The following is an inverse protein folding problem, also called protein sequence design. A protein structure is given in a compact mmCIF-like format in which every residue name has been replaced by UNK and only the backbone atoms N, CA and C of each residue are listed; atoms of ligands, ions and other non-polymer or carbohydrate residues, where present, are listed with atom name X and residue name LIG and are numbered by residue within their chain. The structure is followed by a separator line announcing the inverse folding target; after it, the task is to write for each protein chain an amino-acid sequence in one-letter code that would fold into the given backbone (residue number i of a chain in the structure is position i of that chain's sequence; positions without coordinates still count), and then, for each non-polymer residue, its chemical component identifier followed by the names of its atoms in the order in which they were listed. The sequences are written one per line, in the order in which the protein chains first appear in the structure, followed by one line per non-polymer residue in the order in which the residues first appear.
data_IF_231277367584
#
_entry.id   IF_231277367584
#
_cell.length_a   1.000
_cell.length_b   1.000
_cell.length_c   1.000
_cell.angle_alpha   90.00
_cell.angle_beta   90.00
_cell.angle_gamma   90.00
#
_symmetry.space_group_name_H-M   'P 1'
#
loop_
_entity.id
_entity.type
_entity.pdbx_description
1 polymer ?
#
# COMPACT_ATOMS: atom_id res chain seq x y z
N UNK A 1 15.45 35.95 44.02
CA UNK A 1 14.85 34.97 43.61
C UNK A 1 13.73 35.18 42.02
N UNK A 2 13.36 36.27 41.83
CA UNK A 2 12.42 36.10 40.82
C UNK A 2 13.62 36.38 38.96
N UNK A 3 14.43 36.89 39.22
CA UNK A 3 15.66 36.81 38.22
C UNK A 3 16.35 35.43 37.41
N UNK A 4 16.35 34.54 38.31
CA UNK A 4 16.82 33.21 38.27
C UNK A 4 15.65 32.36 37.80
N UNK A 5 14.34 32.67 38.09
CA UNK A 5 13.41 31.87 37.34
C UNK A 5 13.22 32.26 36.12
N UNK A 6 13.04 33.26 36.02
CA UNK A 6 12.92 33.79 34.27
C UNK A 6 13.85 33.27 33.38
N UNK A 7 15.55 33.31 34.16
CA UNK A 7 16.64 32.89 33.21
C UNK A 7 16.21 31.34 32.68
N UNK A 8 16.00 30.50 33.96
CA UNK A 8 15.77 29.28 34.06
C UNK A 8 14.28 28.69 32.91
N UNK A 9 13.36 29.61 33.18
CA UNK A 9 12.39 29.21 32.23
C UNK A 9 13.01 29.77 30.73
N UNK A 10 13.62 30.42 30.10
CA UNK A 10 14.23 31.01 29.14
C UNK A 10 15.07 30.15 28.71
N UNK A 11 15.80 29.22 29.38
CA UNK A 11 16.71 28.41 28.82
C UNK A 11 15.81 27.15 28.48
N UNK A 12 14.72 26.38 29.35
CA UNK A 12 13.70 25.47 29.26
C UNK A 12 13.01 25.46 27.74
N UNK A 13 12.80 26.76 27.36
CA UNK A 13 11.98 27.29 26.23
C UNK A 13 12.85 27.36 24.62
N UNK A 14 14.02 27.74 25.40
CA UNK A 14 14.95 27.92 23.92
C UNK A 14 15.79 26.87 23.71
N UNK A 15 15.34 25.96 24.77
CA UNK A 15 15.66 24.07 24.47
C UNK A 15 14.80 23.61 23.98
N UNK A 16 13.68 23.55 24.09
CA UNK A 16 12.17 23.09 23.23
C UNK A 16 12.43 23.42 21.95
N UNK A 17 12.22 24.43 22.09
CA UNK A 17 12.29 25.41 20.53
C UNK A 17 13.60 24.93 19.66
N UNK A 18 14.33 24.46 20.24
CA UNK A 18 15.99 23.80 19.75
C UNK A 18 15.67 22.20 18.76
N UNK A 19 14.79 21.58 19.81
CA UNK A 19 14.00 20.60 19.73
C UNK A 19 13.43 20.45 18.52
N UNK A 20 12.43 20.77 18.52
CA UNK A 20 11.34 20.91 17.91
C UNK A 20 11.25 21.37 16.69
N UNK A 21 12.69 22.57 16.23
CA UNK A 21 13.22 22.96 14.88
C UNK A 21 13.91 21.67 14.32
N UNK A 22 14.93 20.82 15.08
CA UNK A 22 15.78 19.72 14.93
C UNK A 22 14.96 18.52 14.44
N UNK A 23 13.72 18.69 14.81
CA UNK A 23 12.38 17.34 15.06
C UNK A 23 11.88 17.80 13.23
N UNK A 24 11.77 19.37 13.10
CA UNK A 24 10.78 19.98 11.91
C UNK A 24 11.75 19.76 10.52
N UNK A 25 13.24 19.29 10.69
CA UNK A 25 14.46 19.59 10.30
C UNK A 25 14.45 18.62 9.77
N UNK A 26 14.64 17.21 10.78
CA UNK A 26 15.03 16.13 10.03
C UNK A 26 13.91 15.12 9.28
N UNK A 27 12.51 16.08 10.03
CA UNK A 27 10.83 15.80 8.91
C UNK A 27 11.02 16.25 8.03
N UNK A 28 11.90 17.33 7.47
CA UNK A 28 11.53 17.97 6.12
C UNK A 28 12.35 17.26 4.96
N UNK A 29 13.69 16.78 5.93
CA UNK A 29 14.69 16.04 5.22
C UNK A 29 14.34 14.73 4.81
N UNK A 30 13.83 14.12 5.44
CA UNK A 30 13.30 13.15 5.03
C UNK A 30 11.95 12.82 4.00
N UNK A 31 11.72 13.99 4.02
CA UNK A 31 10.44 14.24 2.78
C UNK A 31 10.95 14.25 1.75
N UNK A 32 12.20 15.02 1.48
CA UNK A 32 12.94 15.49 0.34
C UNK A 32 14.19 14.40 -0.18
N UNK A 33 14.41 13.34 0.45
CA UNK A 33 14.98 12.19 -0.21
C UNK A 33 13.74 11.37 -0.48
N UNK A 34 12.44 11.55 -0.44
CA UNK A 34 11.52 10.41 -1.42
C UNK A 34 10.97 11.36 -2.90
N UNK A 35 11.93 12.25 -3.27
CA UNK A 35 11.67 11.97 -4.95
C UNK A 35 12.62 10.97 -5.52
N UNK A 36 12.22 10.09 -6.23
CA UNK A 36 12.46 8.35 -6.54
C UNK A 36 13.12 9.41 -7.77
N UNK A 37 14.24 9.26 -8.19
CA UNK A 37 14.86 9.78 -9.52
C UNK A 37 13.70 9.43 -10.75
N UNK A 38 13.46 10.61 -11.09
CA UNK A 38 12.47 10.56 -12.05
C UNK A 38 12.64 10.26 -14.00
N UNK A 39 14.21 10.18 -13.80
CA UNK A 39 14.51 9.30 -14.47
C UNK A 39 15.72 8.06 -14.46
N UNK A 40 15.11 6.91 -13.48
CA UNK A 40 15.78 5.72 -13.11
C UNK A 40 15.72 5.19 -14.74
N UNK A 41 16.67 4.44 -15.12
CA UNK A 41 17.01 4.13 -16.46
C UNK A 41 16.28 2.51 -16.40
N UNK A 42 15.22 2.38 -17.13
CA UNK A 42 14.68 1.05 -16.96
C UNK A 42 15.11 0.27 -18.08
N UNK A 43 15.59 -1.01 -17.35
CA UNK A 43 16.83 -1.80 -18.43
C UNK A 43 15.89 -2.12 -19.32
N UNK A 44 16.57 -2.67 -20.55
CA UNK A 44 15.97 -3.35 -21.57
C UNK A 44 16.49 -4.46 -21.62
N UNK A 45 15.91 -5.64 -22.30
CA UNK A 45 16.18 -7.07 -22.38
C UNK A 45 15.94 -7.22 -23.98
N UNK A 46 16.61 -7.71 -24.07
CA UNK A 46 16.45 -9.01 -25.62
C UNK A 46 15.81 -10.24 -25.69
N UNK A 47 14.88 -10.45 -26.36
CA UNK A 47 14.42 -11.87 -26.03
C UNK A 47 14.53 -12.46 -27.84
N UNK A 48 15.02 -13.59 -27.54
CA UNK A 48 15.43 -14.38 -29.04
C UNK A 48 13.97 -14.98 -29.78
N UNK A 49 13.41 -14.91 -30.94
CA UNK A 49 12.38 -16.06 -31.04
C UNK A 49 13.10 -16.31 -32.27
N UNK A 50 12.23 -17.14 -32.77
CA UNK A 50 11.72 -17.73 -34.20
C UNK A 50 11.99 -16.82 -35.31
N UNK A 51 10.99 -15.72 -34.84
CA UNK A 51 10.74 -14.26 -36.01
C UNK A 51 12.09 -13.43 -35.90
N UNK A 52 12.92 -13.75 -34.92
CA UNK A 52 13.87 -12.72 -34.93
C UNK A 52 13.99 -12.35 -33.17
N UNK A 53 14.53 -11.22 -33.07
CA UNK A 53 14.67 -10.48 -31.59
C UNK A 53 13.90 -9.35 -31.41
N UNK A 54 13.78 -9.42 -30.25
CA UNK A 54 12.67 -8.61 -29.99
C UNK A 54 12.86 -8.14 -28.22
N UNK A 55 13.42 -6.58 -28.52
CA UNK A 55 13.31 -5.77 -27.24
C UNK A 55 12.45 -5.23 -26.38
N UNK A 56 12.60 -5.56 -25.16
CA UNK A 56 11.25 -5.18 -24.15
C UNK A 56 12.06 -4.31 -22.65
N UNK A 57 11.07 -3.35 -22.30
CA UNK A 57 12.02 -2.60 -20.80
C UNK A 57 11.49 -4.21 -19.79
N UNK A 58 11.95 -4.16 -19.14
CA UNK A 58 11.97 -4.85 -17.74
C UNK A 58 10.45 -5.53 -17.46
N UNK A 59 10.15 -4.44 -17.08
CA UNK A 59 8.39 -4.81 -16.79
C UNK A 59 7.51 -4.79 -17.96
N UNK A 60 7.65 -4.85 -18.99
CA UNK A 60 6.77 -5.63 -20.31
C UNK A 60 7.21 -6.73 -20.26
N UNK A 61 8.12 -6.81 -20.36
CA UNK A 61 8.92 -8.55 -19.85
C UNK A 61 8.23 -9.29 -19.02
N UNK A 62 8.29 -8.52 -17.82
CA UNK A 62 7.68 -9.35 -16.73
C UNK A 62 5.90 -9.63 -16.90
N UNK A 63 5.54 -8.51 -17.74
CA UNK A 63 4.11 -8.64 -17.90
C UNK A 63 3.77 -9.48 -18.66
N UNK A 64 4.69 -9.71 -20.00
CA UNK A 64 4.16 -11.34 -20.44
C UNK A 64 4.25 -11.93 -19.64
N UNK A 65 4.81 -12.53 -18.14
CA UNK A 65 4.96 -13.87 -17.42
C UNK A 65 3.37 -13.54 -16.44
N UNK A 66 2.66 -12.41 -16.55
CA UNK A 66 1.39 -11.89 -16.16
C UNK A 66 1.87 -11.43 -14.53
N UNK A 67 2.93 -10.82 -14.95
CA UNK A 67 3.63 -10.11 -13.78
C UNK A 67 3.29 -8.66 -13.64
N UNK A 68 2.26 -7.99 -12.18
CA UNK A 68 2.11 -6.61 -12.19
C UNK A 68 2.86 -6.08 -11.03
N UNK A 69 3.88 -4.88 -11.59
CA UNK A 69 4.42 -4.24 -9.53
C UNK A 69 3.37 -3.35 -9.74
N UNK A 70 2.66 -3.49 -8.00
CA UNK A 70 2.51 -2.42 -7.70
C UNK A 70 3.25 -1.72 -6.68
N UNK A 71 4.36 -0.76 -6.39
CA UNK A 71 5.08 0.10 -6.35
C UNK A 71 5.00 1.18 -5.55
N UNK A 72 5.33 1.75 -4.45
CA UNK A 72 5.66 3.21 -4.07
C UNK A 72 4.18 3.53 -4.01
N UNK A 73 3.65 4.51 -3.90
CA UNK A 73 2.27 5.25 -3.29
C UNK A 73 0.98 4.84 -3.83
N UNK A 74 -0.06 4.82 -3.71
CA UNK A 74 -0.92 4.42 -4.22
C UNK A 74 -1.86 5.52 -4.98
N UNK A 75 -2.02 5.72 -5.86
CA UNK A 75 -2.40 7.20 -6.26
C UNK A 75 -3.29 6.98 -7.35
N UNK A 76 -3.72 7.83 -8.46
CA UNK A 76 -4.74 7.50 -9.52
C UNK A 76 -4.14 7.16 -10.84
N UNK A 77 -2.62 7.67 -11.07
CA UNK A 77 -2.04 7.38 -12.11
C UNK A 77 -1.79 5.98 -12.36
N UNK A 78 -1.03 5.39 -10.85
CA UNK A 78 -0.20 4.25 -10.78
C UNK A 78 -1.71 3.47 -10.82
N UNK A 79 -3.02 3.46 -10.26
CA UNK A 79 -3.99 2.62 -10.19
C UNK A 79 -4.42 2.42 -11.94
N UNK A 80 -4.23 3.21 -12.46
CA UNK A 80 -5.15 3.21 -13.89
C UNK A 80 -4.04 2.48 -14.29
N UNK A 81 -3.00 2.34 -14.75
CA UNK A 81 -1.80 1.75 -15.06
C UNK A 81 -2.02 0.20 -14.83
N UNK A 82 -2.11 -0.53 -13.57
CA UNK A 82 -2.67 -1.43 -12.94
C UNK A 82 -3.67 -2.13 -13.14
N UNK A 83 -4.91 -1.26 -13.48
CA UNK A 83 -5.95 -1.79 -13.57
C UNK A 83 -6.27 -2.00 -15.50
N UNK A 84 -5.35 -1.14 -16.32
CA UNK A 84 -5.38 -1.24 -17.56
C UNK A 84 -4.37 -2.70 -17.47
N UNK A 85 -3.25 -3.16 -17.20
CA UNK A 85 -2.73 -4.58 -17.12
C UNK A 85 -3.37 -5.36 -16.73
N UNK A 86 -4.61 -5.57 -15.41
CA UNK A 86 -5.34 -6.75 -15.35
C UNK A 86 -5.95 -7.00 -15.89
N UNK A 87 -6.73 -6.03 -17.04
CA UNK A 87 -8.06 -6.16 -17.82
C UNK A 87 -6.88 -6.49 -18.99
N UNK A 88 -6.20 -5.87 -19.44
CA UNK A 88 -5.45 -6.74 -20.88
C UNK A 88 -4.67 -8.19 -20.80
N UNK A 89 -4.42 -8.51 -19.36
CA UNK A 89 -3.94 -9.56 -18.79
C UNK A 89 -5.21 -10.50 -19.31
N UNK A 90 -6.39 -10.49 -18.60
CA UNK A 90 -7.54 -11.31 -18.42
C UNK A 90 -8.16 -11.48 -20.25
N UNK A 91 -7.88 -10.66 -21.20
CA UNK A 91 -7.96 -10.59 -22.42
C UNK A 91 -7.36 -11.15 -22.98
N UNK A 92 -5.98 -11.50 -22.80
CA UNK A 92 -5.00 -12.23 -23.14
C UNK A 92 -5.61 -14.05 -22.88
N UNK A 93 -5.58 -14.14 -21.29
CA UNK A 93 -5.99 -15.53 -20.98
C UNK A 93 -6.69 -15.28 -20.08
N UNK A 94 -8.29 -15.53 -19.98
CA UNK A 94 -8.90 -15.68 -18.53
C UNK A 94 -8.85 -16.73 -17.63
N UNK A 95 -8.09 -17.68 -18.18
CA UNK A 95 -8.29 -18.62 -17.42
C UNK A 95 -6.98 -18.75 -16.33
N UNK A 96 -6.04 -17.89 -16.59
CA UNK A 96 -4.65 -18.01 -15.81
C UNK A 96 -4.16 -16.90 -15.25
N UNK A 97 -3.73 -17.57 -13.80
CA UNK A 97 -3.56 -16.52 -13.00
C UNK A 97 -2.64 -15.34 -13.17
N UNK A 98 -3.01 -13.91 -12.59
CA UNK A 98 -2.17 -13.03 -12.14
C UNK A 98 -1.73 -12.14 -11.21
N UNK A 99 -0.25 -12.58 -11.07
CA UNK A 99 0.53 -12.18 -9.63
C UNK A 99 1.13 -10.54 -9.54
N UNK A 100 0.13 -10.22 -8.40
CA UNK A 100 0.97 -8.88 -7.88
C UNK A 100 1.42 -8.99 -7.02
N UNK A 101 3.00 -8.38 -7.28
CA UNK A 101 3.83 -7.97 -6.46
C UNK A 101 3.84 -6.50 -5.59
N UNK A 102 3.69 -6.63 -4.26
CA UNK A 102 3.55 -5.15 -3.99
C UNK A 102 4.88 -4.78 -2.61
N UNK A 103 5.07 -3.99 -3.20
CA UNK A 103 5.93 -2.75 -2.49
C UNK A 103 5.30 -1.55 -1.58
N UNK A 104 4.65 -0.83 -1.37
CA UNK A 104 3.96 0.16 -1.03
C UNK A 104 2.99 0.11 -0.04
N UNK A 105 3.46 1.74 0.50
CA UNK A 105 3.48 2.08 2.03
C UNK A 105 1.42 2.59 2.25
N UNK A 106 0.81 2.56 0.88
CA UNK A 106 -0.48 2.60 1.09
C UNK A 106 -0.74 3.76 0.04
N UNK A 107 -1.70 4.76 0.39
CA UNK A 107 -2.06 6.31 -0.27
C UNK A 107 -3.36 6.20 -0.79
N UNK A 108 -4.09 6.24 -1.93
CA UNK A 108 -5.04 7.16 -1.94
C UNK A 108 -6.50 6.19 -2.08
N UNK A 109 -7.42 6.16 -0.89
CA UNK A 109 -8.56 5.05 -0.93
C UNK A 109 -8.57 4.57 -2.23
N UNK A 110 -9.60 5.90 -2.83
CA UNK A 110 -10.48 5.33 -4.08
C UNK A 110 -9.40 4.89 -5.28
N UNK A 111 -8.36 5.50 -5.10
CA UNK A 111 -7.54 4.76 -6.37
C UNK A 111 -7.28 3.06 -6.16
N UNK A 112 -6.56 3.08 -4.46
CA UNK A 112 -6.56 1.52 -4.34
C UNK A 112 -8.29 0.50 -4.72
N UNK A 113 -9.02 1.66 -4.25
CA UNK A 113 -10.70 0.59 -4.47
C UNK A 113 -11.01 -0.04 -6.18
N UNK A 114 -10.54 1.09 -6.60
CA UNK A 114 -10.91 1.04 -8.44
C UNK A 114 -9.67 -0.38 -8.83
N UNK A 115 -8.57 -0.31 -8.11
CA UNK A 115 -7.68 -1.91 -8.44
C UNK A 115 -8.50 -3.06 -7.76
N UNK A 116 -8.67 -2.91 -6.11
CA UNK A 116 -9.67 -3.74 -5.92
C UNK A 116 -11.00 -4.62 -6.04
N UNK A 117 -11.50 -3.37 -6.81
CA UNK A 117 -12.72 -3.59 -7.61
C UNK A 117 -12.24 -4.58 -8.70
N UNK A 118 -11.25 -3.81 -9.57
CA UNK A 118 -11.23 -4.86 -10.78
C UNK A 118 -10.68 -6.33 -10.70
N UNK A 119 -9.87 -6.73 -9.36
CA UNK A 119 -9.35 -7.41 -8.76
C UNK A 119 -10.02 -8.44 -8.93
N UNK A 120 -11.53 -7.65 -7.82
CA UNK A 120 -12.84 -8.73 -7.91
C UNK A 120 -13.53 -8.83 -9.70
N UNK A 121 -13.27 -8.35 -9.87
CA UNK A 121 -13.64 -8.64 -11.45
C UNK A 121 -13.97 -9.24 -12.04
N UNK A 122 -12.75 -9.30 -12.27
CA UNK A 122 -11.35 -10.15 -13.44
C UNK A 122 -12.20 -11.81 -13.16
N UNK A 123 -11.79 -12.16 -14.32
CA UNK A 123 -11.72 -13.93 -14.28
C UNK A 123 -11.06 -14.45 -13.76
N UNK A 124 -9.72 -13.87 -14.01
CA UNK A 124 -8.72 -14.65 -13.58
C UNK A 124 -8.74 -14.23 -11.73
N UNK A 125 -7.60 -15.38 -11.29
CA UNK A 125 -7.37 -15.57 -10.07
C UNK A 125 -6.01 -14.36 -9.62
N UNK A 126 -6.27 -13.70 -8.69
CA UNK A 126 -5.28 -12.56 -8.83
C UNK A 126 -4.79 -13.44 -7.44
N UNK A 127 -3.17 -13.49 -7.36
CA UNK A 127 -2.21 -13.93 -6.55
C UNK A 127 -1.83 -12.50 -6.40
N UNK A 128 -1.35 -12.37 -4.96
CA UNK A 128 -0.51 -11.24 -3.96
C UNK A 128 0.44 -11.55 -3.27
N UNK A 129 1.77 -10.64 -3.57
CA UNK A 129 2.83 -11.13 -3.04
C UNK A 129 3.42 -10.12 -2.53
N UNK A 130 3.70 -9.79 -0.99
CA UNK A 130 4.39 -8.40 -0.39
C UNK A 130 5.91 -9.05 -0.22
N UNK A 131 6.48 -7.96 -0.84
CA UNK A 131 7.68 -7.76 -0.93
C UNK A 131 8.00 -6.56 -0.22
N UNK A 132 8.99 -6.72 0.97
CA UNK A 132 9.43 -5.49 1.97
C UNK A 132 8.50 -4.71 2.47
N UNK A 133 7.24 -4.20 1.88
CA UNK A 133 6.43 -3.44 2.81
C UNK A 133 4.90 -3.67 2.06
N UNK A 134 3.73 -3.77 2.52
CA UNK A 134 2.68 -3.55 2.51
C UNK A 134 1.53 -2.69 3.09
N UNK A 135 1.36 -1.74 3.30
CA UNK A 135 0.92 -0.88 4.40
C UNK A 135 -0.44 0.08 3.99
N UNK A 136 -1.58 0.10 4.84
CA UNK A 136 -2.32 0.77 4.92
C UNK A 136 -3.48 -0.01 3.40
N UNK A 137 -3.52 1.16 2.29
CA UNK A 137 -4.17 0.49 1.26
C UNK A 137 -3.50 -0.51 0.64
N UNK A 138 -1.79 -0.85 0.56
CA UNK A 138 -1.06 -1.65 -0.21
C UNK A 138 -1.46 -2.87 1.04
N UNK A 139 -1.94 -3.17 2.19
CA UNK A 139 -2.34 -4.26 3.30
C UNK A 139 -3.68 -4.51 2.34
N UNK A 140 -4.60 -3.81 2.17
CA UNK A 140 -5.96 -3.61 1.60
C UNK A 140 -5.93 -4.72 0.74
N UNK A 141 -4.96 -4.33 -0.60
CA UNK A 141 -5.16 -4.87 -2.15
C UNK A 141 -4.22 -6.12 -1.48
N UNK A 142 -3.06 -6.36 -1.13
CA UNK A 142 -2.65 -7.64 -0.44
C UNK A 142 -3.41 -8.55 0.19
N UNK A 143 -4.37 -8.11 0.96
CA UNK A 143 -5.56 -9.15 1.17
C UNK A 143 -6.33 -9.32 0.41
N UNK A 144 -7.06 -8.45 -0.58
CA UNK A 144 -7.70 -8.83 -1.83
C UNK A 144 -7.67 -9.35 -2.79
N UNK A 145 -6.46 -10.20 -2.63
CA UNK A 145 -5.65 -11.29 -3.69
C UNK A 145 -6.50 -12.79 -3.52
N UNK A 146 -6.54 -13.77 -4.12
CA UNK A 146 -7.26 -14.79 -4.04
C UNK A 146 -7.24 -15.76 -2.86
N UNK A 147 -8.36 -16.55 -2.13
CA UNK A 147 -7.63 -17.34 -1.67
C UNK A 147 -6.79 -18.48 -1.87
N UNK A 148 -6.30 -18.06 -0.93
CA UNK A 148 -4.46 -19.45 -0.79
C UNK A 148 -3.56 -18.91 -1.34
N UNK A 149 -3.96 -17.88 -2.16
CA UNK A 149 -2.86 -17.31 -3.45
C UNK A 149 -2.22 -16.00 -2.88
N UNK A 150 -2.41 -15.69 -1.25
CA UNK A 150 -1.72 -14.31 -0.73
C UNK A 150 -0.44 -14.37 -0.06
N UNK A 151 0.55 -14.28 -0.50
CA UNK A 151 2.04 -14.39 0.20
C UNK A 151 2.75 -13.17 0.64
N UNK A 152 3.64 -13.17 1.90
CA UNK A 152 4.67 -12.36 2.01
C UNK A 152 6.29 -13.01 1.72
N UNK A 153 6.87 -12.50 1.46
CA UNK A 153 8.18 -13.06 1.52
C UNK A 153 8.57 -12.62 3.05
N UNK A 154 10.22 -13.41 3.43
CA UNK A 154 10.07 -13.73 5.12
C UNK A 154 10.38 -12.63 5.82
N UNK A 155 10.85 -11.73 5.65
CA UNK A 155 11.36 -10.36 5.76
C UNK A 155 10.15 -9.31 5.51
N UNK A 156 9.29 -9.28 4.90
CA UNK A 156 8.07 -8.12 4.14
C UNK A 156 7.37 -7.58 5.88
N UNK A 157 6.70 -6.89 5.72
CA UNK A 157 5.98 -6.48 6.69
C UNK A 157 4.58 -5.18 6.35
N UNK A 158 3.48 -5.99 6.84
CA UNK A 158 2.10 -5.45 6.58
C UNK A 158 1.85 -4.44 7.39
N UNK A 159 1.28 -3.60 7.55
CA UNK A 159 0.49 -2.80 8.39
C UNK A 159 -1.04 -1.81 8.15
N UNK A 160 -1.79 -2.67 8.64
CA UNK A 160 -3.37 -1.53 9.03
C UNK A 160 -3.52 -0.77 9.38
N UNK A 161 -4.93 0.07 9.55
CA UNK A 161 -5.23 1.32 10.28
C UNK A 161 -6.26 1.69 9.28
N UNK A 162 -7.12 2.43 10.20
CA UNK A 162 -8.07 3.01 9.37
C UNK A 162 -7.85 4.48 8.74
N UNK A 163 -8.96 4.78 7.56
CA UNK A 163 -8.41 5.46 6.56
C UNK A 163 -7.96 6.69 7.55
N UNK A 164 -7.15 8.10 6.75
CA UNK A 164 -7.07 9.15 7.07
C UNK A 164 -7.60 10.12 5.95
N UNK A 165 -8.11 11.20 7.13
CA UNK A 165 -9.08 11.95 6.24
C UNK A 165 -9.43 12.92 6.75
N UNK A 166 -9.44 14.35 6.18
CA UNK A 166 -9.89 15.80 6.71
C UNK A 166 -10.39 16.76 5.64
N UNK A 167 -11.10 17.35 6.68
CA UNK A 167 -11.63 18.29 5.71
C UNK A 167 -11.95 20.12 6.08
N UNK A 168 -12.22 20.64 5.16
CA UNK A 168 -11.87 22.56 5.62
C UNK A 168 -13.01 22.84 5.08
N UNK A 169 -14.20 23.40 5.27
CA UNK A 169 -15.25 24.31 5.01
C UNK A 169 -16.38 24.83 5.68
N UNK A 170 -17.93 24.79 4.99
CA UNK A 170 -18.87 25.38 5.77
C UNK A 170 -19.06 24.05 6.75
N UNK A 171 -19.73 24.34 8.21
CA UNK A 171 -20.26 23.41 9.19
C UNK A 171 -20.90 22.48 8.15
N UNK A 172 -21.86 22.15 7.17
CA UNK A 172 -22.51 21.16 6.59
C UNK A 172 -21.80 20.61 5.77
N UNK A 173 -20.74 21.21 4.88
CA UNK A 173 -19.88 20.53 4.04
C UNK A 173 -19.24 19.50 4.73
N UNK A 174 -18.34 19.90 6.22
CA UNK A 174 -17.77 19.49 7.13
C UNK A 174 -18.47 17.91 7.48
N UNK A 175 -20.06 17.93 8.10
CA UNK A 175 -20.44 17.36 8.31
C UNK A 175 -20.61 16.06 7.21
N UNK A 176 -20.89 16.25 5.78
CA UNK A 176 -21.49 15.49 4.92
C UNK A 176 -19.52 14.66 4.71
N UNK A 177 -18.40 15.81 4.20
CA UNK A 177 -17.12 14.85 4.77
C UNK A 177 -17.02 13.58 5.49
N UNK A 178 -17.42 14.32 6.82
CA UNK A 178 -17.00 13.31 7.80
C UNK A 178 -18.28 11.72 7.80
N UNK A 179 -19.12 12.28 7.39
CA UNK A 179 -20.31 11.22 7.10
C UNK A 179 -19.64 10.10 6.01
N UNK A 180 -19.03 11.00 4.98
CA UNK A 180 -18.38 10.06 3.72
C UNK A 180 -17.61 9.34 4.17
N UNK A 181 -16.16 9.66 4.74
CA UNK A 181 -15.29 8.86 5.70
C UNK A 181 -15.28 7.82 6.44
N UNK A 182 -16.59 7.86 7.14
CA UNK A 182 -17.15 6.99 8.22
C UNK A 182 -17.34 5.67 7.50
N UNK A 183 -18.37 6.16 6.10
CA UNK A 183 -18.96 4.83 5.70
C UNK A 183 -17.47 4.48 4.57
N UNK A 184 -16.61 5.32 3.96
CA UNK A 184 -15.23 4.23 3.76
C UNK A 184 -14.47 3.67 4.83
N UNK A 185 -14.67 4.11 5.83
CA UNK A 185 -14.08 3.07 6.92
C UNK A 185 -14.64 1.99 7.22
N UNK A 186 -16.07 2.41 7.22
CA UNK A 186 -16.94 0.53 7.20
C UNK A 186 -16.82 -0.27 6.55
N UNK A 187 -16.54 0.32 5.01
CA UNK A 187 -16.52 -0.19 3.69
C UNK A 187 -15.42 -1.53 3.54
N UNK A 188 -13.91 -0.65 3.89
CA UNK A 188 -12.63 -0.97 4.18
C UNK A 188 -12.58 -2.22 5.52
N UNK A 189 -13.50 -1.71 6.65
CA UNK A 189 -13.33 -2.55 7.57
C UNK A 189 -13.82 -4.27 6.98
N UNK A 190 -15.52 -4.17 6.60
CA UNK A 190 -16.09 -5.49 5.91
C UNK A 190 -15.53 -5.50 5.04
N UNK A 191 -15.07 -5.10 4.04
CA UNK A 191 -13.76 -6.34 3.22
C UNK A 191 -12.66 -6.92 3.88
N UNK A 192 -12.00 -6.06 4.32
CA UNK A 192 -10.62 -7.21 5.30
C UNK A 192 -11.16 -7.94 6.58
N UNK A 193 -12.77 -7.71 7.37
CA UNK A 193 -13.12 -8.62 7.82
C UNK A 193 -13.44 -9.84 7.08
N UNK A 194 -13.80 -10.03 5.58
CA UNK A 194 -14.27 -10.97 4.65
C UNK A 194 -13.18 -11.11 4.60
N UNK A 195 -11.68 -10.86 4.05
CA UNK A 195 -10.59 -11.44 3.68
C UNK A 195 -10.08 -12.30 4.56
N UNK A 196 -9.92 -11.98 5.64
CA UNK A 196 -8.87 -12.54 7.20
C UNK A 196 -9.90 -13.37 7.81
N UNK A 197 -10.86 -13.59 7.45
CA UNK A 197 -11.90 -13.99 8.47
C UNK A 197 -12.12 -13.86 9.86
N UNK A 198 -11.41 -12.60 10.23
CA UNK A 198 -11.73 -11.69 11.56
C UNK A 198 -12.88 -11.32 11.80
N UNK A 199 -13.73 -11.75 13.17
CA UNK A 199 -14.81 -9.90 13.48
C UNK A 199 -14.57 -8.85 13.28
N UNK A 200 -15.51 -7.83 13.16
CA UNK A 200 -15.45 -6.84 12.44
C UNK A 200 -15.19 -6.15 13.63
N UNK A 201 -15.41 -6.31 15.08
CA UNK A 201 -15.02 -6.06 16.17
C UNK A 201 -13.64 -5.90 16.12
N UNK A 202 -12.90 -7.03 15.75
CA UNK A 202 -11.56 -7.27 16.31
C UNK A 202 -10.78 -6.41 14.88
N UNK A 203 -11.53 -6.21 13.76
CA UNK A 203 -10.78 -5.64 12.79
C UNK A 203 -10.97 -4.09 13.21
N UNK A 204 -11.97 -3.43 13.41
CA UNK A 204 -12.40 -1.92 14.35
C UNK A 204 -11.21 -1.42 15.54
N UNK A 205 -11.00 -2.67 15.97
CA UNK A 205 -10.10 -2.52 17.41
C UNK A 205 -8.42 -2.74 16.56
N UNK A 206 -8.08 -3.32 15.57
CA UNK A 206 -6.76 -3.65 15.72
C UNK A 206 -7.08 -2.66 14.22
N UNK A 207 -7.85 -2.04 13.08
CA UNK A 207 -7.08 -0.71 12.83
C UNK A 207 -7.18 0.60 13.51
N UNK A 208 -7.64 0.30 14.48
CA UNK A 208 -8.00 2.00 14.92
C UNK A 208 -6.47 3.09 14.57
N UNK A 209 -5.71 2.29 15.13
CA UNK A 209 -4.43 2.55 15.00
C UNK A 209 -3.21 1.76 14.52
N UNK A 210 -2.22 2.32 13.78
CA UNK A 210 -0.92 1.58 13.25
C UNK A 210 -0.63 0.06 13.31
N UNK A 211 -0.89 -0.65 13.06
CA UNK A 211 -0.81 -2.39 13.69
C UNK A 211 0.00 -2.42 12.34
N UNK A 212 1.42 -3.18 13.19
CA UNK A 212 2.22 -3.14 11.73
C UNK A 212 2.39 -5.12 12.40
N UNK A 213 2.65 -5.84 11.22
CA UNK A 213 2.70 -7.01 11.37
C UNK A 213 4.11 -7.67 10.54
N UNK A 214 4.47 -8.80 11.10
CA UNK A 214 5.48 -9.77 10.72
C UNK A 214 4.69 -10.33 9.75
N UNK A 215 5.53 -11.50 8.77
CA UNK A 215 5.28 -12.17 7.69
C UNK A 215 4.50 -13.41 8.34
N UNK A 216 4.85 -13.90 9.36
CA UNK A 216 4.20 -14.66 10.37
C UNK A 216 2.88 -14.24 11.07
N UNK A 217 3.05 -12.95 11.83
CA UNK A 217 1.79 -12.68 12.04
C UNK A 217 1.08 -12.27 10.97
N UNK A 218 1.27 -11.75 10.07
CA UNK A 218 -0.26 -11.32 8.62
C UNK A 218 -1.04 -12.92 8.27
N UNK A 219 0.01 -13.47 8.57
CA UNK A 219 -0.55 -15.13 8.36
C UNK A 219 -1.57 -15.83 9.25
N UNK A 220 -1.03 -15.49 10.70
CA UNK A 220 -1.69 -15.57 11.68
C UNK A 220 -3.24 -14.85 11.80
N UNK A 221 -3.09 -13.70 11.17
CA UNK A 221 -4.33 -12.58 11.54
C UNK A 221 -5.31 -12.91 10.14
N UNK A 222 -4.66 -13.91 9.24
CA UNK A 222 -5.27 -14.03 8.13
C UNK A 222 -5.02 -12.80 6.58
N UNK A 223 -4.56 -12.08 6.95
CA UNK A 223 -4.08 -11.05 5.71
C UNK A 223 -3.51 -11.89 4.12
N UNK A 224 -2.75 -12.67 4.91
CA UNK A 224 -1.97 -13.45 3.73
C UNK A 224 -1.90 -15.15 4.01
N UNK A 225 -2.09 -15.90 2.91
CA UNK A 225 -1.93 -17.02 3.13
C UNK A 225 -0.91 -18.06 3.46
N UNK A 226 0.28 -17.50 3.42
CA UNK A 226 1.70 -18.23 3.19
C UNK A 226 2.93 -17.48 3.15
N UNK A 227 3.72 -17.51 3.37
CA UNK A 227 5.22 -17.28 3.82
C UNK A 227 6.05 -17.76 1.78
N UNK A 228 6.67 -17.40 1.13
CA UNK A 228 7.37 -17.71 0.34
C UNK A 228 8.78 -17.32 0.68
N UNK A 229 9.67 -18.58 1.44
CA UNK A 229 10.98 -18.57 1.42
C UNK A 229 11.81 -19.15 0.16
N UNK A 230 11.70 -19.81 -0.70
CA UNK A 230 12.06 -19.95 -1.72
C UNK A 230 11.50 -20.08 -2.98
N UNK A 231 11.63 -19.77 -3.76
CA UNK A 231 11.32 -20.18 -5.24
C UNK A 231 10.74 -21.54 -5.88
N UNK A 232 9.76 -22.38 -6.12
CA UNK A 232 9.63 -23.73 -6.16
C UNK A 232 9.96 -23.64 -8.32
#
# INVERSE_FOLDING_TARGET
LRSKLLSIMARVLITRAAVLLRQSLMYKNYNDVTESPRNALIPMVVEQTAKGERSYDIYSRLLKERVIFLTGQVEDHMANLVVAQLLFLESENPDQDISIYINSPGGAVTAGMSIYDTMQFIKPDVSTVCMGQACSMGAFLLAGGAKGKRFCLPNARVMIHQPLGGFQGQASDIQIHAQEILKIKNTLNDRLAFHTGQDMATIERDTDRDNFMSAEQAVAYGLVDGILSQRG
#
